data_IF_952025315059
#
_entry.id   IF_952025315059
#
_cell.length_a   1.000
_cell.length_b   1.000
_cell.length_c   1.000
_cell.angle_alpha   90.00
_cell.angle_beta   90.00
_cell.angle_gamma   90.00
#
_symmetry.space_group_name_H-M   'P 1'
#
loop_
_entity.id
_entity.type
_entity.pdbx_description
1 polymer ?
#
# COMPACT_ATOMS: atom_id res chain seq x y z
N UNK A 1 17.24 33.91 45.97
CA UNK A 1 16.81 34.41 44.27
C UNK A 1 17.49 33.75 43.17
N UNK A 2 18.77 33.19 43.24
CA UNK A 2 19.47 32.49 42.62
C UNK A 2 18.94 30.72 42.65
N UNK A 3 18.70 30.25 43.57
CA UNK A 3 18.22 29.10 43.71
C UNK A 3 16.93 28.88 42.65
N UNK A 4 15.81 29.69 42.91
CA UNK A 4 14.54 29.84 42.59
C UNK A 4 14.51 29.94 41.13
N UNK A 5 15.47 30.71 40.58
CA UNK A 5 16.06 30.94 39.42
C UNK A 5 16.80 29.82 38.68
N UNK A 6 17.71 29.22 39.24
CA UNK A 6 17.90 27.45 38.39
C UNK A 6 17.44 26.50 38.78
N UNK A 7 15.62 26.91 39.37
CA UNK A 7 14.91 25.39 39.65
C UNK A 7 13.83 25.89 38.37
N UNK A 8 13.73 27.32 37.86
CA UNK A 8 12.74 27.55 36.92
C UNK A 8 13.32 27.18 35.35
N UNK A 9 14.96 27.52 35.62
CA UNK A 9 15.80 27.29 34.42
C UNK A 9 15.57 25.69 33.78
N UNK A 10 15.73 25.05 34.68
CA UNK A 10 15.96 23.13 35.30
C UNK A 10 14.69 22.53 34.32
N UNK A 11 13.42 23.23 34.86
CA UNK A 11 12.20 22.70 34.77
C UNK A 11 11.65 23.06 33.27
N UNK A 12 11.79 24.76 33.08
CA UNK A 12 11.78 25.18 31.43
C UNK A 12 12.54 24.25 30.32
N UNK A 13 13.96 23.56 30.58
CA UNK A 13 15.16 23.03 29.97
C UNK A 13 14.16 21.55 29.92
N UNK A 14 13.78 20.68 30.71
CA UNK A 14 13.49 19.89 31.18
C UNK A 14 11.88 19.78 30.10
N UNK A 15 11.04 20.49 30.58
CA UNK A 15 9.79 21.10 29.57
C UNK A 15 10.30 20.57 28.40
N UNK A 16 11.11 21.47 27.28
CA UNK A 16 11.57 21.98 26.34
C UNK A 16 12.22 20.36 25.57
N UNK A 17 12.75 19.72 26.25
CA UNK A 17 13.49 18.05 26.06
C UNK A 17 12.25 17.29 26.02
N UNK A 18 11.12 17.21 26.42
CA UNK A 18 9.93 16.61 26.63
C UNK A 18 9.04 17.16 25.26
N UNK A 19 9.27 18.44 25.08
CA UNK A 19 8.43 18.67 23.86
C UNK A 19 9.32 18.01 22.68
N UNK A 20 10.16 18.48 22.42
CA UNK A 20 11.12 17.88 21.52
C UNK A 20 11.33 16.45 21.07
N UNK A 21 11.61 15.39 22.66
CA UNK A 21 11.11 14.34 22.38
C UNK A 21 9.52 13.66 21.88
N UNK A 22 9.14 14.61 22.56
CA UNK A 22 7.38 13.91 21.93
C UNK A 22 6.87 15.03 20.51
N UNK A 23 7.13 15.91 19.96
CA UNK A 23 6.77 16.43 18.87
C UNK A 23 7.63 16.74 17.82
N UNK A 24 9.04 16.83 17.95
CA UNK A 24 10.13 16.55 17.08
C UNK A 24 10.86 15.53 16.61
N UNK A 25 10.99 14.56 17.82
CA UNK A 25 11.62 13.13 17.18
C UNK A 25 11.05 12.42 16.47
N UNK A 26 9.46 11.68 16.56
CA UNK A 26 8.84 11.04 16.04
C UNK A 26 8.61 11.25 14.60
N UNK A 27 8.53 12.80 14.17
CA UNK A 27 9.15 13.17 12.66
C UNK A 27 10.57 12.85 12.04
N UNK A 28 11.93 13.08 12.98
CA UNK A 28 12.93 12.44 12.89
C UNK A 28 12.99 10.91 12.61
N UNK A 29 12.81 10.36 13.23
CA UNK A 29 12.61 8.97 13.36
C UNK A 29 11.82 8.49 12.30
N UNK A 30 10.58 9.04 11.59
CA UNK A 30 9.78 8.55 10.73
C UNK A 30 10.62 9.24 9.08
N UNK A 31 11.32 10.63 9.47
CA UNK A 31 12.14 10.20 8.48
C UNK A 31 13.94 9.76 7.87
N UNK A 32 13.85 9.20 9.11
CA UNK A 32 15.02 8.26 9.25
C UNK A 32 14.42 7.03 8.44
N UNK A 33 13.41 6.80 8.91
CA UNK A 33 12.95 5.34 8.69
C UNK A 33 12.19 4.72 7.40
N UNK A 34 11.65 6.20 6.65
CA UNK A 34 11.23 6.55 5.31
C UNK A 34 12.64 6.49 4.22
N UNK A 35 13.63 7.38 4.54
CA UNK A 35 14.78 7.16 3.92
C UNK A 35 16.21 6.21 3.68
N UNK A 36 15.55 5.15 4.42
CA UNK A 36 16.25 3.94 4.40
C UNK A 36 15.04 2.84 3.90
N UNK A 37 13.59 3.11 4.11
CA UNK A 37 12.87 2.15 3.03
C UNK A 37 12.99 2.13 2.18
N UNK A 38 13.05 3.38 1.48
CA UNK A 38 13.12 3.86 0.04
C UNK A 38 14.13 3.08 -1.08
N UNK A 39 13.61 1.92 -1.76
CA UNK A 39 14.68 1.41 -2.80
C UNK A 39 14.98 2.74 -3.78
N UNK A 40 15.63 2.85 -3.75
CA UNK A 40 16.26 4.34 -4.84
C UNK A 40 16.72 3.90 -5.90
N UNK A 41 17.98 2.79 -6.01
CA UNK A 41 18.38 2.24 -6.89
C UNK A 41 17.93 0.53 -6.89
N UNK A 42 17.46 0.03 -8.24
CA UNK A 42 17.42 -1.48 -8.62
C UNK A 42 18.96 -1.87 -9.09
N UNK A 43 20.30 -1.31 -8.33
CA UNK A 43 21.58 -1.32 -9.31
C UNK A 43 21.79 -2.86 -8.51
N UNK A 44 21.56 -3.69 -9.36
CA UNK A 44 21.60 -5.57 -9.10
C UNK A 44 22.79 -5.72 -9.93
N UNK A 45 23.82 -6.95 -9.60
CA UNK A 45 24.38 -7.58 -11.32
C UNK A 45 23.07 -8.77 -11.43
N UNK A 46 23.01 -8.44 -12.86
CA UNK A 46 22.17 -9.07 -13.90
C UNK A 46 22.49 -10.37 -13.51
N UNK A 47 23.13 -10.80 -12.42
CA UNK A 47 23.23 -12.43 -13.33
C UNK A 47 22.92 -13.61 -12.01
N UNK A 48 22.73 -13.09 -10.88
CA UNK A 48 22.91 -13.56 -9.18
C UNK A 48 20.99 -13.80 -8.48
N UNK A 49 20.04 -13.29 -9.30
CA UNK A 49 18.78 -13.27 -8.95
C UNK A 49 18.09 -14.07 -9.67
N UNK A 50 18.11 -14.49 -11.35
CA UNK A 50 17.40 -15.48 -11.60
C UNK A 50 17.62 -16.60 -10.85
N UNK A 51 17.91 -17.45 -9.76
CA UNK A 51 18.02 -18.88 -9.28
C UNK A 51 17.65 -18.69 -8.32
N UNK A 52 16.75 -17.55 -7.16
CA UNK A 52 16.44 -17.34 -6.34
C UNK A 52 14.95 -18.13 -6.54
N UNK A 53 14.58 -19.69 -5.67
CA UNK A 53 13.15 -19.83 -5.94
C UNK A 53 12.51 -19.64 -4.96
N UNK A 54 12.69 -18.46 -4.07
CA UNK A 54 12.20 -18.21 -2.68
C UNK A 54 11.61 -17.17 -2.94
N UNK A 55 10.87 -16.90 -4.06
CA UNK A 55 9.73 -15.23 -4.11
C UNK A 55 9.27 -15.43 -2.71
N UNK A 56 8.93 -13.98 -2.19
CA UNK A 56 8.22 -13.79 -1.42
C UNK A 56 6.84 -13.17 -1.97
N UNK A 57 6.76 -12.81 -2.79
CA UNK A 57 5.65 -11.78 -3.43
C UNK A 57 5.06 -12.63 -4.81
N UNK A 58 3.85 -13.90 -4.90
CA UNK A 58 3.41 -14.38 -5.72
C UNK A 58 3.81 -14.09 -7.48
N UNK A 59 3.96 -14.53 -7.97
CA UNK A 59 3.46 -14.24 -9.48
C UNK A 59 2.21 -14.69 -9.80
N UNK A 60 1.60 -13.11 -9.59
CA UNK A 60 -0.31 -12.89 -10.30
C UNK A 60 0.03 -11.41 -10.13
N UNK A 61 -1.12 -10.96 -11.39
CA UNK A 61 -0.76 -10.07 -10.98
C UNK A 61 -2.76 -9.65 -11.34
N UNK A 62 -3.15 -8.62 -10.42
CA UNK A 62 -4.62 -8.70 -9.89
C UNK A 62 -4.62 -6.77 -10.22
N UNK A 63 -6.18 -6.50 -11.05
CA UNK A 63 -6.39 -5.83 -11.40
C UNK A 63 -8.33 -5.39 -11.18
N UNK A 64 -8.72 -4.06 -10.66
CA UNK A 64 -10.06 -4.10 -10.71
C UNK A 64 -10.61 -3.38 -11.22
N UNK A 65 -11.84 -3.44 -12.27
CA UNK A 65 -12.75 -2.35 -12.31
C UNK A 65 -14.29 -2.93 -12.51
N UNK A 66 -14.69 -2.21 -12.62
CA UNK A 66 -16.50 -2.00 -12.74
C UNK A 66 -16.60 -3.31 -13.68
N UNK A 67 -16.56 -3.41 -15.12
CA UNK A 67 -16.69 -4.40 -15.47
C UNK A 67 -15.45 -4.70 -16.87
N UNK A 68 -15.78 -6.13 -17.21
CA UNK A 68 -14.48 -6.32 -18.35
C UNK A 68 -14.82 -5.57 -19.85
N UNK A 69 -16.25 -5.24 -20.07
CA UNK A 69 -16.12 -4.88 -21.62
C UNK A 69 -16.83 -3.27 -21.67
N UNK A 70 -16.62 -2.96 -20.03
CA UNK A 70 -16.93 -1.33 -20.30
C UNK A 70 -15.06 -0.71 -19.94
N UNK A 71 -14.46 -1.69 -20.25
CA UNK A 71 -12.81 -1.00 -19.86
C UNK A 71 -12.54 0.27 -20.90
N UNK A 72 -12.39 1.44 -20.83
CA UNK A 72 -11.46 2.63 -21.72
C UNK A 72 -10.77 1.88 -22.66
N UNK A 73 -10.47 2.36 -23.86
CA UNK A 73 -9.71 1.93 -25.00
C UNK A 73 -8.45 2.10 -24.27
N UNK A 74 -8.17 3.38 -23.80
CA UNK A 74 -6.88 3.98 -23.13
C UNK A 74 -6.20 3.20 -22.32
N UNK A 75 -6.79 2.27 -21.54
CA UNK A 75 -6.70 1.85 -20.44
C UNK A 75 -6.28 -0.01 -20.66
N UNK A 76 -7.02 -0.87 -21.60
CA UNK A 76 -6.85 -1.50 -22.29
C UNK A 76 -5.25 -1.92 -23.08
N UNK A 77 -4.92 -0.73 -23.55
CA UNK A 77 -3.32 -0.70 -23.47
C UNK A 77 -2.63 -0.73 -22.57
N UNK A 78 -2.63 -0.03 -21.48
CA UNK A 78 -1.77 -0.29 -20.65
C UNK A 78 -2.03 -1.85 -19.79
N UNK A 79 -3.33 -2.33 -19.55
CA UNK A 79 -3.62 -3.97 -19.04
C UNK A 79 -2.83 -4.51 -20.14
N UNK A 80 -2.64 -4.57 -21.54
CA UNK A 80 -2.12 -5.69 -22.10
C UNK A 80 -0.65 -5.38 -22.13
N UNK A 81 -0.26 -4.11 -21.34
CA UNK A 81 1.15 -4.01 -21.63
C UNK A 81 1.98 -4.81 -20.46
N UNK A 82 1.41 -4.81 -19.44
CA UNK A 82 1.76 -5.68 -18.05
C UNK A 82 1.56 -7.03 -18.74
N UNK A 83 0.44 -7.74 -19.01
CA UNK A 83 -0.19 -8.97 -19.41
C UNK A 83 1.46 -9.65 -20.32
N UNK A 84 1.65 -8.64 -21.77
CA UNK A 84 2.35 -9.30 -22.57
C UNK A 84 4.00 -9.33 -21.35
N UNK A 85 4.43 -8.33 -20.94
CA UNK A 85 5.56 -8.61 -20.08
C UNK A 85 5.51 -9.78 -19.16
N UNK A 86 4.97 -10.20 -18.34
CA UNK A 86 3.95 -10.88 -17.82
C UNK A 86 3.48 -12.31 -18.04
N UNK A 87 3.99 -12.74 -19.46
CA UNK A 87 2.78 -14.00 -19.68
C UNK A 87 3.09 -15.22 -19.10
N UNK A 88 4.39 -15.46 -18.18
CA UNK A 88 3.96 -16.78 -16.68
C UNK A 88 3.53 -16.34 -15.75
N UNK A 89 2.93 -15.25 -15.15
CA UNK A 89 2.07 -14.54 -14.50
C UNK A 89 0.63 -14.88 -14.41
N UNK A 90 -0.03 -15.45 -13.33
CA UNK A 90 -1.54 -15.57 -12.78
C UNK A 90 -1.79 -13.98 -13.63
N UNK A 91 -3.17 -13.94 -13.89
CA UNK A 91 -3.82 -12.67 -13.95
C UNK A 91 -5.07 -13.00 -13.24
N UNK A 92 -5.52 -12.36 -12.87
CA UNK A 92 -6.67 -12.31 -11.85
C UNK A 92 -7.70 -10.97 -12.71
N UNK A 93 -8.33 -10.65 -13.05
CA UNK A 93 -9.50 -9.40 -13.25
C UNK A 93 -10.52 -9.82 -12.07
N UNK A 94 -10.73 -8.39 -11.16
CA UNK A 94 -11.80 -8.54 -10.44
C UNK A 94 -12.78 -7.26 -10.45
N UNK A 95 -14.11 -7.78 -10.95
CA UNK A 95 -15.20 -7.08 -11.14
C UNK A 95 -15.38 -6.22 -9.73
N UNK A 96 -16.31 -5.49 -9.52
CA UNK A 96 -16.96 -4.87 -8.59
C UNK A 96 -17.84 -5.78 -8.00
N UNK A 97 -18.42 -6.66 -8.16
CA UNK A 97 -19.49 -7.56 -7.67
C UNK A 97 -18.43 -9.09 -7.44
N UNK A 98 -17.69 -9.02 -7.46
CA UNK A 98 -16.38 -10.06 -7.43
C UNK A 98 -15.74 -9.48 -6.23
N UNK A 99 -15.28 -8.51 -6.24
CA UNK A 99 -14.36 -7.96 -5.50
C UNK A 99 -15.68 -8.09 -4.14
N UNK A 100 -16.88 -7.53 -3.88
CA UNK A 100 -17.62 -7.50 -2.78
C UNK A 100 -17.80 -8.81 -2.32
N UNK A 101 -18.12 -9.72 -3.20
CA UNK A 101 -18.08 -11.34 -2.74
C UNK A 101 -16.67 -11.59 -2.10
N UNK A 102 -15.68 -11.17 -2.42
CA UNK A 102 -14.21 -11.30 -1.69
C UNK A 102 -14.36 -11.20 -0.32
N UNK A 103 -15.02 -9.44 -0.20
CA UNK A 103 -14.67 -8.95 1.30
C UNK A 103 -15.78 -9.57 2.12
N UNK A 104 -17.30 -9.99 1.79
CA UNK A 104 -18.01 -10.72 2.57
C UNK A 104 -17.53 -11.82 3.10
N UNK A 105 -16.52 -12.70 2.12
CA UNK A 105 -16.04 -13.94 2.61
C UNK A 105 -15.02 -14.08 3.49
N UNK A 106 -13.90 -13.63 3.16
CA UNK A 106 -12.68 -12.96 4.15
C UNK A 106 -12.59 -12.19 4.83
N UNK A 107 -13.36 -11.03 5.00
CA UNK A 107 -13.81 -9.96 5.70
C UNK A 107 -15.03 -9.36 6.13
N UNK A 108 -15.61 -10.59 7.13
CA UNK A 108 -17.26 -10.28 7.03
C UNK A 108 -17.64 -8.68 8.30
N UNK A 109 -16.49 -8.89 8.57
CA UNK A 109 -16.39 -8.35 9.90
C UNK A 109 -16.35 -6.03 9.57
N UNK A 110 -15.88 -6.06 8.65
CA UNK A 110 -15.34 -4.78 7.41
C UNK A 110 -16.70 -4.25 6.54
N UNK A 111 -17.52 -5.66 6.11
CA UNK A 111 -18.52 -5.49 5.61
C UNK A 111 -19.20 -4.37 5.22
N UNK A 112 -19.69 -4.03 6.43
CA UNK A 112 -21.06 -3.28 6.37
C UNK A 112 -20.04 -1.75 6.91
N UNK A 113 -18.82 -1.22 6.65
CA UNK A 113 -18.09 -0.02 6.44
C UNK A 113 -17.81 -0.17 4.92
N UNK A 114 -17.65 -1.26 4.55
CA UNK A 114 -17.25 -1.24 2.69
C UNK A 114 -18.63 -0.97 2.20
N UNK A 115 -19.87 -1.42 2.44
CA UNK A 115 -21.09 -1.02 1.80
C UNK A 115 -21.35 -0.22 1.91
N UNK A 116 -21.04 0.72 3.09
CA UNK A 116 -21.78 2.15 3.76
C UNK A 116 -20.80 3.35 2.79
N UNK A 117 -19.27 2.62 2.11
CA UNK A 117 -18.94 3.74 1.83
C UNK A 117 -19.32 4.80 0.28
N UNK A 118 -19.45 5.80 0.19
CA UNK A 118 -20.23 6.85 -0.79
C UNK A 118 -19.88 6.56 -2.32
N UNK A 119 -19.03 6.49 -2.59
CA UNK A 119 -18.09 6.01 -3.76
C UNK A 119 -17.65 4.64 -4.16
N UNK A 120 -17.54 4.29 -5.12
CA UNK A 120 -16.96 3.59 -6.23
C UNK A 120 -15.32 3.69 -6.36
N UNK A 121 -14.57 4.54 -5.92
CA UNK A 121 -13.45 4.65 -5.66
C UNK A 121 -13.12 3.56 -4.40
N UNK A 122 -13.65 3.70 -3.23
CA UNK A 122 -13.37 3.66 -1.95
C UNK A 122 -13.48 1.71 -1.76
N UNK A 123 -14.44 1.79 -2.48
CA UNK A 123 -14.65 -0.15 -2.25
C UNK A 123 -13.56 -0.32 -3.41
N UNK A 124 -13.05 0.36 -4.32
CA UNK A 124 -12.01 -0.68 -5.25
C UNK A 124 -10.68 -0.10 -4.64
N UNK A 125 -10.59 0.49 -3.61
CA UNK A 125 -8.94 0.82 -2.55
C UNK A 125 -9.35 -0.35 -1.64
N UNK A 126 -10.61 -0.76 -1.33
CA UNK A 126 -10.42 -1.95 -0.24
C UNK A 126 -10.75 -3.28 -1.18
N UNK A 127 -10.59 -3.83 -2.28
CA UNK A 127 -10.49 -4.34 -2.84
C UNK A 127 -9.49 -5.05 -3.38
N UNK A 128 -8.52 -3.58 -4.02
CA UNK A 128 -7.43 -4.17 -4.03
C UNK A 128 -6.03 -4.89 -2.38
N UNK A 129 -6.87 -4.20 -1.39
CA UNK A 129 -6.20 -4.74 0.23
C UNK A 129 -6.48 -5.81 0.15
N UNK A 130 -7.76 -6.20 -0.13
CA UNK A 130 -8.18 -7.92 0.40
C UNK A 130 -7.81 -8.70 -0.44
N UNK A 131 -7.70 -8.44 -2.08
CA UNK A 131 -7.25 -9.44 -3.01
C UNK A 131 -5.81 -9.60 -2.57
N UNK A 132 -4.79 -8.95 -2.21
CA UNK A 132 -3.35 -8.88 -2.03
C UNK A 132 -3.16 -9.52 -0.34
N UNK A 133 -4.47 -9.21 0.79
CA UNK A 133 -3.88 -10.11 1.46
C UNK A 133 -4.19 -12.07 1.12
N UNK A 134 -5.19 -11.83 0.64
CA UNK A 134 -5.94 -13.32 0.18
C UNK A 134 -4.89 -13.66 -0.40
N UNK A 135 -4.43 -13.74 -1.59
CA UNK A 135 -3.43 -14.10 -2.53
C UNK A 135 -1.93 -13.76 -2.74
N UNK A 136 -1.79 -12.80 -1.85
CA UNK A 136 -0.78 -11.60 -2.30
C UNK A 136 -0.77 -11.49 -3.69
N UNK A 137 0.58 -11.18 -4.31
CA UNK A 137 0.85 -10.88 -5.45
C UNK A 137 0.64 -9.19 -5.85
N UNK A 138 0.62 -8.77 -7.57
CA UNK A 138 0.68 -7.74 -7.71
C UNK A 138 -0.54 -6.99 -8.17
N UNK A 139 -0.96 -6.22 -7.38
CA UNK A 139 -2.20 -4.70 -7.82
C UNK A 139 -1.43 -4.08 -8.63
N UNK A 140 -2.09 -4.03 -9.49
CA UNK A 140 -1.86 -2.71 -10.98
C UNK A 140 -3.13 -1.88 -11.13
N UNK A 141 -3.61 -0.42 -10.85
CA UNK A 141 -4.48 0.09 -11.61
C UNK A 141 -4.48 -0.22 -13.06
N UNK A 142 -5.60 0.32 -13.85
CA UNK A 142 -5.85 0.08 -15.19
C UNK A 142 -5.03 0.86 -15.97
N UNK A 143 -4.05 2.34 -15.27
CA UNK A 143 -3.61 2.93 -16.41
C UNK A 143 -2.64 2.82 -16.35
N UNK A 144 -2.09 1.50 -15.28
CA UNK A 144 -0.49 1.47 -15.25
C UNK A 144 0.08 0.67 -16.61
N UNK A 145 0.77 1.38 -17.00
CA UNK A 145 2.02 0.80 -18.43
C UNK A 145 3.32 -0.32 -17.82
N UNK A 146 3.16 -0.83 -18.13
CA UNK A 146 4.50 -1.84 -17.64
C UNK A 146 5.67 -2.15 -18.62
N UNK A 147 6.78 -1.04 -18.91
CA UNK A 147 7.77 -1.29 -19.44
C UNK A 147 9.01 -2.01 -19.46
N UNK A 148 8.51 -3.13 -18.18
CA UNK A 148 9.74 -4.02 -18.12
C UNK A 148 9.53 -5.20 -16.89
N UNK A 149 9.97 -6.10 -17.31
CA UNK A 149 9.64 -7.02 -15.91
C UNK A 149 9.77 -6.92 -14.98
N UNK A 150 8.67 -7.15 -13.83
CA UNK A 150 8.44 -6.86 -12.29
C UNK A 150 9.32 -8.10 -11.66
N UNK A 151 10.23 -8.73 -12.15
CA UNK A 151 10.38 -10.39 -11.34
C UNK A 151 11.26 -9.82 -9.79
N UNK A 152 12.11 -8.60 -10.28
CA UNK A 152 12.70 -7.98 -9.30
C UNK A 152 12.00 -7.78 -8.20
N UNK A 153 11.18 -7.58 -8.05
CA UNK A 153 9.91 -6.76 -6.83
C UNK A 153 9.87 -7.99 -6.22
N UNK A 154 9.82 -9.32 -6.66
CA UNK A 154 9.29 -10.65 -6.13
C UNK A 154 10.11 -10.84 -4.70
N UNK A 155 11.43 -10.47 -4.71
CA UNK A 155 12.05 -11.40 -3.56
C UNK A 155 11.72 -10.02 -1.99
N UNK A 156 11.02 -9.40 -2.71
CA UNK A 156 10.85 -8.19 -1.09
C UNK A 156 9.33 -8.78 -0.35
N UNK A 157 8.85 -8.27 0.55
CA UNK A 157 7.40 -9.07 1.20
C UNK A 157 6.26 -8.29 0.86
N UNK A 158 6.58 -6.92 0.71
CA UNK A 158 5.64 -5.84 0.26
C UNK A 158 6.51 -3.63 0.03
N UNK A 159 5.33 -3.83 -0.94
CA UNK A 159 6.03 -2.34 -1.96
C UNK A 159 4.48 -1.06 -2.32
N UNK A 160 5.03 -0.40 -1.75
CA UNK A 160 4.29 0.46 -2.69
C UNK A 160 5.28 1.70 -3.33
N UNK A 161 4.31 2.21 -3.79
CA UNK A 161 5.80 3.66 -4.75
C UNK A 161 5.11 4.62 -3.70
N UNK A 162 6.47 5.43 -3.71
CA UNK A 162 6.65 7.04 -2.98
C UNK A 162 6.09 7.66 -4.33
N UNK A 163 5.45 8.55 -3.22
CA UNK A 163 4.89 9.73 -3.88
C UNK A 163 5.68 10.75 -3.44
N UNK A 164 5.82 12.05 -4.24
CA UNK A 164 6.36 13.13 -4.24
C UNK A 164 5.16 14.54 -3.66
N UNK A 165 5.91 14.86 -3.00
CA UNK A 165 7.00 15.31 -2.39
C UNK A 165 6.86 14.22 -0.25
N UNK A 166 5.74 13.56 -0.31
CA UNK A 166 5.73 13.23 0.75
C UNK A 166 4.47 11.98 0.72
N UNK A 167 4.39 11.00 1.00
CA UNK A 167 3.16 9.76 0.73
C UNK A 167 3.71 8.59 -0.31
N UNK A 168 2.58 7.83 0.18
CA UNK A 168 2.63 6.60 -0.90
C UNK A 168 1.54 6.47 -1.47
N UNK A 169 1.90 6.28 -2.77
CA UNK A 169 0.54 5.57 -3.63
C UNK A 169 0.03 4.17 -3.48
N UNK A 170 -1.13 3.97 -4.09
CA UNK A 170 -1.74 3.09 -3.96
C UNK A 170 -1.90 2.39 -5.38
N UNK A 171 -1.86 2.59 -6.50
CA UNK A 171 -1.86 2.72 -7.77
C UNK A 171 -1.07 1.69 -8.15
N UNK A 172 -0.01 1.03 -7.59
CA UNK A 172 1.21 -0.26 -7.51
C UNK A 172 0.76 -0.74 -5.50
N UNK A 173 0.31 -1.95 -5.73
CA UNK A 173 0.91 -2.88 -4.31
C UNK A 173 1.60 -3.94 -5.01
N UNK A 174 2.74 -4.42 -4.40
CA UNK A 174 2.94 -5.83 -4.31
C UNK A 174 3.08 -6.16 -3.07
N UNK A 175 2.38 -7.30 -2.64
CA UNK A 175 2.75 -8.35 -1.27
C UNK A 175 3.11 -9.51 -1.47
N UNK A 176 3.46 -10.51 -0.48
CA UNK A 176 3.02 -11.50 0.01
C UNK A 176 1.95 -11.52 0.47
N UNK A 177 1.51 -12.93 0.76
CA UNK A 177 0.02 -13.02 1.05
C UNK A 177 -0.21 -13.17 2.64
N UNK A 178 -1.35 -12.62 3.41
CA UNK A 178 -1.46 -12.29 4.65
C UNK A 178 -0.48 -11.29 5.31
N UNK A 179 0.29 -10.43 4.60
CA UNK A 179 0.84 -9.60 5.04
C UNK A 179 0.40 -8.76 6.43
N UNK A 180 1.19 -8.42 7.53
CA UNK A 180 0.83 -8.16 8.71
C UNK A 180 0.43 -6.57 8.20
N UNK A 181 0.64 -5.76 7.56
CA UNK A 181 0.60 -4.18 7.32
C UNK A 181 -1.04 -4.36 6.18
N UNK A 182 -1.25 -5.17 5.66
CA UNK A 182 -2.34 -5.02 5.02
C UNK A 182 -3.73 -5.19 5.88
N UNK A 183 -3.55 -6.42 6.73
CA UNK A 183 -4.55 -6.62 8.07
C UNK A 183 -4.46 -4.97 8.45
N UNK A 184 -3.67 -4.78 9.66
CA UNK A 184 -3.68 -3.71 10.14
C UNK A 184 -4.67 -2.73 9.35
N UNK A 185 -4.64 -2.44 8.14
CA UNK A 185 -4.87 -1.19 7.33
C UNK A 185 -6.34 -1.83 7.22
N UNK A 186 -6.89 -2.89 6.98
CA UNK A 186 -8.17 -3.70 7.21
C UNK A 186 -9.28 -3.41 8.11
N UNK A 187 -8.57 -3.80 9.30
CA UNK A 187 -9.34 -3.73 10.53
C UNK A 187 -9.29 -2.21 10.92
N UNK A 188 -8.37 -1.22 10.71
CA UNK A 188 -8.32 0.22 11.06
C UNK A 188 -9.68 0.83 10.07
N UNK A 189 -10.03 0.25 9.21
CA UNK A 189 -11.13 0.99 7.35
C UNK A 189 -12.11 1.43 8.64
N UNK A 190 -12.94 0.72 9.93
CA UNK A 190 -14.00 1.31 10.67
C UNK A 190 -13.92 2.22 10.96
N UNK A 191 -12.20 2.76 11.46
CA UNK A 191 -11.67 3.88 12.62
C UNK A 191 -11.67 5.16 11.67
N UNK A 192 -11.36 4.78 10.54
CA UNK A 192 -10.80 6.20 9.89
C UNK A 192 -11.94 6.11 8.88
N UNK A 193 -13.38 5.68 9.25
CA UNK A 193 -14.33 6.18 8.44
C UNK A 193 -15.29 6.72 8.88
N UNK A 194 -14.15 8.61 8.86
CA UNK A 194 -15.53 9.62 9.17
C UNK A 194 -15.39 10.66 8.38
N UNK A 195 -16.99 10.98 8.56
CA UNK A 195 -17.43 12.13 7.69
C UNK A 195 -16.85 13.74 8.29
N UNK A 196 -15.64 14.06 8.26
CA UNK A 196 -15.38 15.68 8.65
C UNK A 196 -15.92 16.55 8.38
N UNK A 197 -17.34 16.15 7.10
CA UNK A 197 -18.18 17.48 7.07
C UNK A 197 -19.35 17.84 7.29
N UNK A 198 -19.85 16.12 7.90
CA UNK A 198 -21.59 16.15 8.20
C UNK A 198 -21.61 16.13 9.15
N UNK A 199 -21.67 17.33 10.28
CA UNK A 199 -22.74 17.54 11.34
C UNK A 199 -24.26 17.71 11.01
#
# INVERSE_FOLDING_TARGET
>A
MIVRLRTICLSSLLILVILFLYIIWPWFHAAYVWRQSTIKSLNFPTTSLLNNTNSQIPRIIHQTYRDIHSIPFKWQQAMNSCRTFHSDYKYYFWTDKEGRRLVEKEFPCILSTYDSYPYDIQRADVIRLVVLYVYGGIYLDLDIICLKSLDQLLNYEFILPQTKPVGLSNDFIASKPRHPFLLQVLNDLPKFHRNFFTK
#
